data_IF_762990358781
#
_entry.id   IF_762990358781
#
_cell.length_a   1.000
_cell.length_b   1.000
_cell.length_c   1.000
_cell.angle_alpha   90.00
_cell.angle_beta   90.00
_cell.angle_gamma   90.00
#
_symmetry.space_group_name_H-M   'P 1'
#
loop_
_entity.id
_entity.type
_entity.pdbx_description
1 polymer ?
#
# COMPACT_ATOMS: atom_id res chain seq x y z
N UNK A 1 26.13 1.71 -8.17
CA UNK A 1 24.92 1.10 -7.29
C UNK A 1 24.42 1.33 -6.10
N UNK A 2 23.11 1.15 -6.01
CA UNK A 2 21.97 1.15 -5.59
C UNK A 2 20.20 0.82 -5.43
N UNK A 3 19.79 0.77 -4.32
CA UNK A 3 18.72 0.66 -4.66
C UNK A 3 17.92 1.96 -4.47
N UNK A 4 16.54 2.13 -5.60
CA UNK A 4 16.63 3.06 -6.56
C UNK A 4 14.70 3.06 -6.21
N UNK A 5 13.97 3.31 -5.41
CA UNK A 5 12.60 3.85 -4.82
C UNK A 5 11.84 3.84 -6.09
N UNK A 6 10.72 2.62 -6.52
CA UNK A 6 9.87 2.66 -7.18
C UNK A 6 8.71 2.69 -7.26
N UNK A 7 8.00 2.45 -6.16
CA UNK A 7 6.64 2.34 -5.58
C UNK A 7 6.36 3.13 -3.70
N UNK A 8 5.69 4.20 -4.18
CA UNK A 8 5.56 4.39 -2.84
C UNK A 8 4.34 4.29 -2.00
N UNK A 9 3.36 3.69 -1.48
CA UNK A 9 1.98 3.70 -1.04
C UNK A 9 1.81 3.80 0.57
N UNK A 10 1.49 5.41 0.63
CA UNK A 10 0.54 5.73 1.58
C UNK A 10 -0.39 4.95 2.06
N UNK A 11 -0.71 4.74 3.40
CA UNK A 11 -1.55 3.83 3.84
C UNK A 11 -2.20 3.98 4.64
N UNK A 12 -3.27 4.39 4.73
CA UNK A 12 -4.18 5.28 5.93
C UNK A 12 -5.11 3.86 6.69
N UNK A 13 -5.91 4.17 7.69
CA UNK A 13 -6.79 3.64 8.71
C UNK A 13 -8.11 3.51 7.67
N UNK A 14 -8.70 4.55 6.95
CA UNK A 14 -9.41 5.15 6.06
C UNK A 14 -9.72 6.61 5.17
N UNK A 15 -10.50 6.77 4.59
CA UNK A 15 -10.38 8.13 3.91
C UNK A 15 -10.38 9.30 4.91
N UNK A 16 -10.82 9.21 5.80
CA UNK A 16 -10.34 10.29 6.62
C UNK A 16 -9.51 10.44 7.68
N UNK A 17 -8.74 9.37 7.14
CA UNK A 17 -7.76 9.38 8.38
C UNK A 17 -6.24 9.70 7.48
N UNK A 18 -5.23 10.97 7.80
CA UNK A 18 -3.89 11.03 7.88
C UNK A 18 -3.23 9.47 7.34
N UNK A 19 -2.32 9.41 6.66
CA UNK A 19 -1.36 8.17 6.61
C UNK A 19 -0.45 7.82 7.67
N UNK A 20 -0.72 6.81 8.21
CA UNK A 20 0.07 6.63 8.94
C UNK A 20 1.15 5.89 9.06
N UNK A 21 1.34 4.73 7.86
CA UNK A 21 2.16 3.44 7.40
C UNK A 21 2.87 3.59 5.47
N UNK A 22 3.44 2.97 5.77
CA UNK A 22 4.24 3.41 4.01
C UNK A 22 4.69 2.58 3.52
N UNK A 23 4.17 1.87 2.46
CA UNK A 23 5.30 0.28 1.88
C UNK A 23 5.80 1.16 0.80
N UNK A 24 7.06 0.35 0.73
CA UNK A 24 8.28 0.96 -0.33
C UNK A 24 8.37 -0.03 -1.18
N UNK A 25 8.50 -0.36 -2.15
CA UNK A 25 9.35 -1.14 -3.57
C UNK A 25 10.37 -0.78 -3.77
N UNK A 26 11.45 -1.12 -3.82
CA UNK A 26 12.76 -1.01 -4.60
C UNK A 26 13.36 -1.78 -5.40
N UNK A 27 13.89 -1.35 -6.60
CA UNK A 27 14.94 -2.24 -7.15
C UNK A 27 16.22 -1.43 -7.69
N UNK A 28 17.18 -2.50 -7.77
CA UNK A 28 18.26 -2.33 -8.45
C UNK A 28 18.72 -1.36 -9.87
N UNK A 29 17.22 -1.71 -10.60
CA UNK A 29 17.12 -0.63 -11.78
C UNK A 29 16.61 0.56 -11.71
N UNK A 30 17.00 1.77 -12.01
CA UNK A 30 16.84 3.05 -12.03
C UNK A 30 15.25 3.35 -12.98
N UNK A 31 14.73 3.97 -12.65
CA UNK A 31 13.47 4.25 -13.40
C UNK A 31 12.43 4.98 -12.23
N UNK A 32 10.75 5.42 -13.16
CA UNK A 32 9.89 5.99 -12.22
C UNK A 32 9.71 5.17 -11.43
N UNK A 33 9.23 6.41 -10.63
CA UNK A 33 8.86 6.43 -8.88
C UNK A 33 7.33 6.40 -8.77
N UNK A 34 6.69 5.74 -9.00
CA UNK A 34 4.96 6.13 -8.26
C UNK A 34 4.82 6.33 -7.29
N UNK A 35 3.43 7.15 -6.57
CA UNK A 35 2.75 7.16 -5.64
C UNK A 35 1.71 6.54 -5.51
N UNK A 36 1.09 6.17 -4.76
CA UNK A 36 -0.97 5.65 -4.84
C UNK A 36 -0.69 6.05 -2.92
N UNK A 37 -2.19 5.07 -2.77
CA UNK A 37 -2.99 5.64 -1.43
C UNK A 37 -3.37 4.24 -1.43
N UNK A 38 -3.35 3.84 -0.36
CA UNK A 38 -4.14 2.62 0.31
C UNK A 38 -4.96 2.89 1.28
N UNK A 39 -5.98 2.46 1.80
CA UNK A 39 -7.00 2.86 2.64
C UNK A 39 -7.41 1.20 3.40
N UNK A 40 -6.83 0.74 4.39
CA UNK A 40 -7.68 -0.35 5.08
C UNK A 40 -9.44 -0.71 4.97
N UNK A 41 -9.75 0.61 5.64
CA UNK A 41 -11.00 0.22 5.80
C UNK A 41 -11.73 1.07 4.27
N UNK A 42 -12.63 0.63 3.96
CA UNK A 42 -13.85 1.37 3.01
C UNK A 42 -14.73 2.04 3.54
N UNK A 43 -15.76 2.46 2.60
CA UNK A 43 -16.88 3.44 3.52
C UNK A 43 -17.66 2.53 4.38
N UNK A 44 -17.80 1.47 4.51
CA UNK A 44 -18.38 0.64 5.20
C UNK A 44 -17.83 -0.06 6.01
N UNK A 45 -16.92 0.45 6.63
CA UNK A 45 -16.06 -0.02 7.41
C UNK A 45 -15.60 -1.26 7.39
N UNK A 46 -15.59 -2.40 6.18
CA UNK A 46 -15.10 -3.59 6.31
C UNK A 46 -13.95 -3.10 5.44
N UNK A 47 -12.70 -4.17 5.32
CA UNK A 47 -11.40 -4.07 5.18
C UNK A 47 -11.73 -3.82 3.33
N UNK A 48 -11.12 -2.66 2.72
CA UNK A 48 -11.50 -2.18 1.41
C UNK A 48 -10.97 -3.87 0.61
N UNK A 49 -11.52 -3.31 -0.62
CA UNK A 49 -10.71 -4.34 -2.03
C UNK A 49 -9.21 -4.38 -2.18
N UNK A 50 -8.68 -3.50 -2.34
CA UNK A 50 -7.63 -3.21 -2.31
C UNK A 50 -6.84 -3.85 -1.12
N UNK A 51 -6.77 -3.34 0.17
CA UNK A 51 -6.46 -4.07 0.88
C UNK A 51 -6.16 -5.62 1.17
N UNK A 52 -7.60 -6.26 0.88
CA UNK A 52 -7.87 -7.86 0.92
C UNK A 52 -6.98 -8.10 -0.21
N UNK A 53 -7.04 -7.43 -1.54
CA UNK A 53 -6.07 -7.91 -2.59
C UNK A 53 -4.25 -8.22 -2.24
N UNK A 54 -3.87 -6.89 -1.62
CA UNK A 54 -3.06 -6.96 -1.09
C UNK A 54 -2.60 -7.71 -0.06
N UNK A 55 -3.11 -8.37 0.73
CA UNK A 55 -3.18 -9.15 2.15
C UNK A 55 -3.46 -10.29 1.36
N UNK A 56 -4.23 -10.96 0.79
CA UNK A 56 -4.63 -12.36 0.63
C UNK A 56 -3.34 -13.22 -0.06
N UNK A 57 -2.21 -12.52 -0.48
CA UNK A 57 -1.30 -13.41 -0.50
C UNK A 57 -0.45 -14.15 0.75
N UNK A 58 -0.86 -13.00 1.78
CA UNK A 58 0.38 -13.27 3.13
C UNK A 58 -0.28 -13.83 4.47
N UNK A 59 -1.99 -13.96 4.03
CA UNK A 59 -2.47 -13.93 5.41
C UNK A 59 -4.23 -14.83 4.65
N UNK A 60 -4.06 -15.72 4.53
CA UNK A 60 -5.12 -16.73 3.95
C UNK A 60 -6.01 -17.24 5.59
N UNK A 61 -6.48 -16.23 5.81
CA UNK A 61 -7.89 -16.54 6.54
C UNK A 61 -8.83 -15.24 7.03
N UNK A 62 -9.48 -15.02 5.72
CA UNK A 62 -10.52 -13.71 5.99
C UNK A 62 -11.78 -14.62 5.36
#
# INVERSE_FOLDING_TARGET
MGWHLRLRTDVAENEARLPHRVLLAFSPQAGECFSDRLVIRGPDQNYSEAYTALTQAFYLFM
#
